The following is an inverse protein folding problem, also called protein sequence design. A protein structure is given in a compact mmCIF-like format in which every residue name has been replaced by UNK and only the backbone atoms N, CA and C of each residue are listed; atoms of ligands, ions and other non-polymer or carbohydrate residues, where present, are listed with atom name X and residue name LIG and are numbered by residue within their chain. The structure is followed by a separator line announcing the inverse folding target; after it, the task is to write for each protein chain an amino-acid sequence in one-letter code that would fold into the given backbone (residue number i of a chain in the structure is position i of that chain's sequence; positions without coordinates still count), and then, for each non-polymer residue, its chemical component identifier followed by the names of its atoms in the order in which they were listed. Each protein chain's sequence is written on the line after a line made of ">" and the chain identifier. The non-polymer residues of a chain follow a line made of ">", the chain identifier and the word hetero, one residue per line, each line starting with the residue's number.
data_IF_582596644448
#
_entry.id   IF_582596644448
#
_cell.length_a   1.000
_cell.length_b   1.000
_cell.length_c   1.000
_cell.angle_alpha   90.00
_cell.angle_beta   90.00
_cell.angle_gamma   90.00
#
_symmetry.space_group_name_H-M   'P 1'
#
loop_
_entity.id
_entity.type
_entity.pdbx_description
1 polymer ?
#
# COMPACT_ATOMS: atom_id res chain seq x y z
N UNK A 1 12.32 -7.98 -30.18
CA UNK A 1 12.22 -9.18 -31.11
C UNK A 1 12.44 -10.61 -30.15
N UNK A 2 13.94 -10.99 -29.82
CA UNK A 2 14.14 -12.17 -29.25
C UNK A 2 13.79 -12.29 -27.62
N UNK A 3 13.35 -11.33 -27.23
CA UNK A 3 13.06 -10.90 -25.63
C UNK A 3 11.15 -10.70 -25.92
N UNK A 4 10.85 -10.48 -27.45
CA UNK A 4 8.94 -10.47 -27.30
C UNK A 4 8.92 -12.26 -28.16
N UNK A 5 9.24 -12.89 -27.89
CA UNK A 5 8.96 -14.04 -28.28
C UNK A 5 9.92 -15.19 -27.04
N UNK A 6 10.47 -14.84 -25.97
CA UNK A 6 10.84 -15.58 -24.63
C UNK A 6 12.19 -16.43 -24.95
N UNK A 7 13.34 -15.56 -26.14
CA UNK A 7 14.09 -16.52 -26.73
C UNK A 7 15.32 -16.41 -26.00
N UNK A 8 15.52 -16.84 -24.83
CA UNK A 8 16.69 -16.56 -24.02
C UNK A 8 17.47 -16.99 -24.44
N UNK A 9 18.34 -18.30 -25.13
CA UNK A 9 19.33 -18.58 -25.45
C UNK A 9 19.63 -17.42 -27.23
N UNK A 10 18.85 -16.65 -27.60
CA UNK A 10 19.06 -15.59 -28.63
C UNK A 10 19.69 -14.66 -28.01
N UNK A 11 18.72 -14.25 -26.73
CA UNK A 11 19.15 -13.13 -26.06
C UNK A 11 20.92 -13.24 -25.67
N UNK A 12 21.18 -14.41 -25.00
CA UNK A 12 21.97 -14.65 -24.45
C UNK A 12 23.51 -14.66 -25.52
N UNK A 13 22.87 -15.22 -26.86
CA UNK A 13 23.90 -15.31 -27.52
C UNK A 13 24.21 -13.76 -28.14
N UNK A 14 23.00 -12.88 -28.00
CA UNK A 14 23.59 -11.53 -29.03
C UNK A 14 24.38 -10.86 -27.94
N UNK A 15 24.26 -11.00 -26.56
CA UNK A 15 24.57 -10.39 -25.49
C UNK A 15 26.60 -10.69 -25.85
N UNK A 16 26.71 -12.06 -26.03
CA UNK A 16 28.03 -12.80 -26.07
C UNK A 16 28.31 -12.17 -27.41
N UNK A 17 27.71 -11.27 -28.02
CA UNK A 17 28.54 -10.74 -29.36
C UNK A 17 28.72 -9.15 -29.14
N UNK A 18 28.40 -8.78 -27.92
CA UNK A 18 28.33 -7.37 -27.89
C UNK A 18 27.31 -6.29 -28.65
N UNK A 19 26.42 -6.54 -29.11
CA UNK A 19 24.96 -6.30 -29.35
C UNK A 19 24.58 -5.21 -28.59
N UNK A 20 24.33 -3.74 -29.22
CA UNK A 20 24.14 -2.76 -27.95
C UNK A 20 22.51 -3.07 -27.52
N UNK A 21 22.55 -2.88 -26.80
CA UNK A 21 21.39 -3.30 -25.41
C UNK A 21 20.42 -2.29 -25.54
N UNK A 22 20.55 -1.00 -25.62
CA UNK A 22 19.69 0.13 -25.36
C UNK A 22 18.65 -0.12 -24.64
N UNK A 23 16.92 0.01 -24.59
CA UNK A 23 15.89 -0.08 -23.87
C UNK A 23 15.48 -1.51 -23.52
N UNK A 24 16.74 -2.56 -24.14
CA UNK A 24 16.14 -3.84 -24.14
C UNK A 24 15.75 -4.41 -22.44
N UNK A 25 16.34 -3.82 -21.54
CA UNK A 25 15.65 -4.08 -19.94
C UNK A 25 14.68 -3.53 -20.28
N UNK A 26 13.98 -2.71 -20.33
CA UNK A 26 12.85 -1.89 -20.28
C UNK A 26 11.69 -2.49 -21.15
N UNK A 27 12.55 -3.30 -22.22
CA UNK A 27 11.38 -4.13 -22.95
C UNK A 27 11.55 -5.55 -22.26
N UNK A 28 12.15 -6.13 -21.64
CA UNK A 28 12.14 -7.46 -21.02
C UNK A 28 11.19 -7.32 -19.68
N UNK A 29 11.44 -6.28 -19.01
CA UNK A 29 10.26 -5.85 -18.08
C UNK A 29 8.79 -5.48 -18.60
N UNK A 30 8.69 -4.58 -19.37
CA UNK A 30 7.24 -4.98 -20.04
C UNK A 30 6.32 -6.23 -20.74
N UNK A 31 7.28 -7.12 -20.72
CA UNK A 31 7.08 -8.50 -21.17
C UNK A 31 7.20 -9.08 -20.22
N UNK A 32 7.63 -8.86 -18.93
CA UNK A 32 7.29 -9.65 -17.46
C UNK A 32 8.59 -10.64 -17.88
N UNK A 33 9.67 -10.59 -18.46
CA UNK A 33 10.12 -11.79 -19.04
C UNK A 33 11.20 -11.88 -18.29
N UNK A 34 11.26 -12.70 -16.68
CA UNK A 34 11.93 -12.53 -15.34
C UNK A 34 13.60 -13.26 -15.59
N UNK A 35 13.32 -14.47 -16.50
CA UNK A 35 15.28 -14.09 -16.87
C UNK A 35 15.93 -13.62 -17.63
N UNK A 36 15.44 -12.94 -18.72
CA UNK A 36 15.89 -11.87 -19.58
C UNK A 36 16.36 -10.96 -18.99
N UNK A 37 15.62 -10.75 -18.01
CA UNK A 37 15.91 -9.07 -16.79
C UNK A 37 17.00 -9.52 -16.25
N UNK A 38 17.67 -10.69 -15.54
CA UNK A 38 18.55 -11.22 -14.99
C UNK A 38 19.29 -11.06 -15.53
N UNK A 39 19.69 -11.97 -16.73
CA UNK A 39 20.71 -11.74 -17.90
C UNK A 39 21.02 -10.39 -18.31
N UNK A 40 20.19 -9.98 -18.63
CA UNK A 40 20.25 -8.36 -18.82
C UNK A 40 20.96 -7.16 -18.03
N UNK A 41 20.67 -7.51 -16.61
CA UNK A 41 21.40 -7.37 -15.56
C UNK A 41 22.66 -7.40 -15.31
N UNK A 42 22.67 -8.34 -15.23
CA UNK A 42 24.19 -8.92 -15.11
C UNK A 42 25.30 -8.35 -16.23
N UNK A 43 24.52 -8.53 -17.25
CA UNK A 43 25.58 -7.94 -18.62
C UNK A 43 25.80 -6.23 -18.27
N UNK A 44 24.75 -5.48 -17.53
CA UNK A 44 24.98 -4.02 -17.41
C UNK A 44 26.14 -3.95 -16.39
N UNK A 45 26.14 -4.61 -15.36
CA UNK A 45 26.52 -4.96 -14.01
C UNK A 45 28.07 -4.61 -14.69
N UNK A 46 28.69 -5.97 -15.20
CA UNK A 46 29.86 -6.31 -15.87
C UNK A 46 30.49 -5.08 -16.36
N UNK A 47 29.58 -4.66 -17.41
CA UNK A 47 30.17 -3.67 -18.53
C UNK A 47 29.86 -2.06 -18.35
N UNK A 48 29.31 -1.86 -16.82
CA UNK A 48 28.82 -0.49 -17.31
C UNK A 48 30.03 0.59 -16.28
N UNK A 49 30.72 1.37 -16.92
CA UNK A 49 31.52 2.03 -16.18
C UNK A 49 30.83 3.57 -15.30
N UNK A 50 31.29 3.36 -14.20
CA UNK A 50 30.37 4.11 -13.09
C UNK A 50 30.97 5.66 -13.98
N UNK A 51 30.13 6.54 -13.36
CA UNK A 51 29.29 7.76 -13.85
C UNK A 51 28.68 7.86 -15.34
N UNK A 52 29.01 7.63 -16.32
CA UNK A 52 28.15 7.26 -17.21
C UNK A 52 26.50 6.70 -17.33
N UNK A 53 25.88 7.32 -18.18
CA UNK A 53 24.14 7.11 -18.03
C UNK A 53 24.30 5.38 -18.27
N UNK A 54 23.31 4.59 -17.70
CA UNK A 54 23.13 3.48 -18.23
C UNK A 54 22.37 3.08 -19.56
N UNK A 55 22.87 1.74 -20.34
CA UNK A 55 22.20 1.24 -21.28
C UNK A 55 20.82 2.41 -21.97
N UNK A 56 19.76 1.83 -20.84
CA UNK A 56 18.56 2.20 -20.94
C UNK A 56 18.30 3.59 -20.69
N UNK A 57 19.20 4.95 -20.48
CA UNK A 57 19.20 6.32 -20.10
C UNK A 57 19.74 6.71 -21.47
N UNK A 58 20.48 6.01 -21.99
CA UNK A 58 21.51 6.74 -22.98
C UNK A 58 20.72 6.91 -24.34
N UNK A 59 19.88 5.69 -24.91
CA UNK A 59 19.08 5.84 -25.74
C UNK A 59 18.25 7.57 -26.05
N UNK A 60 18.22 7.33 -27.57
CA UNK A 60 18.53 8.86 -28.34
C UNK A 60 16.43 8.75 -27.84
N UNK A 61 16.11 9.81 -27.51
CA UNK A 61 14.22 10.18 -27.37
C UNK A 61 13.99 10.39 -28.67
N UNK A 62 14.29 9.95 -29.51
CA UNK A 62 13.54 9.87 -31.54
C UNK A 62 13.33 8.76 -31.49
N UNK A 63 14.16 7.60 -30.58
CA UNK A 63 14.44 6.06 -30.81
C UNK A 63 13.31 5.42 -30.01
N UNK A 64 13.43 5.92 -28.32
CA UNK A 64 12.69 5.16 -27.16
C UNK A 64 11.39 4.85 -27.22
N UNK A 65 10.72 3.65 -26.79
CA UNK A 65 9.57 3.43 -27.10
C UNK A 65 9.10 3.95 -25.71
N UNK A 66 9.75 4.13 -24.30
CA UNK A 66 9.74 4.79 -22.84
C UNK A 66 9.79 6.32 -22.79
N UNK A 67 9.35 6.76 -21.99
CA UNK A 67 9.68 8.53 -21.53
C UNK A 67 10.88 8.18 -20.63
N UNK A 68 11.29 9.37 -20.74
CA UNK A 68 12.29 9.12 -20.06
C UNK A 68 12.97 9.57 -19.14
N UNK A 69 11.37 9.37 -17.78
CA UNK A 69 11.39 9.67 -16.66
C UNK A 69 11.18 8.20 -15.93
N UNK A 70 10.75 7.20 -16.90
CA UNK A 70 10.73 5.54 -16.51
C UNK A 70 11.79 5.06 -16.43
N UNK A 71 12.16 4.58 -15.11
CA UNK A 71 13.14 3.89 -14.89
C UNK A 71 13.10 2.70 -14.71
N UNK A 72 13.65 1.37 -14.78
CA UNK A 72 13.44 -0.06 -14.54
C UNK A 72 12.64 -0.41 -13.50
N UNK A 73 12.72 0.59 -12.27
CA UNK A 73 12.33 -0.11 -11.07
C UNK A 73 10.44 0.47 -11.07
N UNK A 74 10.36 1.58 -12.08
CA UNK A 74 9.12 2.14 -12.35
C UNK A 74 7.77 1.24 -12.79
N UNK A 75 8.81 0.61 -14.33
CA UNK A 75 8.17 0.31 -15.05
C UNK A 75 7.96 -1.88 -14.46
N UNK A 76 8.66 -2.24 -13.54
CA UNK A 76 8.75 -3.22 -13.11
C UNK A 76 7.21 -2.77 -12.05
N UNK A 77 7.27 -2.16 -11.20
CA UNK A 77 6.20 -1.43 -10.29
C UNK A 77 5.32 -1.20 -11.25
N UNK A 78 5.21 -1.04 -12.05
CA UNK A 78 3.81 -0.23 -13.05
C UNK A 78 3.42 -1.92 -13.25
N UNK A 79 4.37 -2.73 -13.54
CA UNK A 79 3.90 -4.46 -14.37
C UNK A 79 2.94 -5.14 -13.04
N UNK A 80 3.36 -4.99 -11.62
CA UNK A 80 3.32 -5.34 -10.18
C UNK A 80 3.95 -7.01 -10.43
N UNK A 81 4.97 -6.37 -11.28
CA UNK A 81 5.49 -8.50 -11.11
C UNK A 81 6.11 -8.32 -9.80
N UNK A 82 6.38 -9.03 -8.83
CA UNK A 82 6.78 -9.34 -7.73
C UNK A 82 8.01 -9.68 -7.87
N UNK A 83 8.97 -10.77 -8.85
CA UNK A 83 10.22 -11.53 -8.92
C UNK A 83 10.91 -10.01 -9.49
N UNK A 84 10.79 -9.66 -10.49
CA UNK A 84 11.50 -8.13 -11.04
C UNK A 84 11.51 -7.36 -10.05
N UNK A 85 10.36 -7.28 -9.46
CA UNK A 85 10.32 -6.14 -8.10
C UNK A 85 11.66 -6.35 -7.50
N UNK A 86 11.46 -7.08 -7.04
CA UNK A 86 12.67 -7.84 -5.85
C UNK A 86 14.45 -7.97 -6.68
N UNK A 87 14.01 -8.64 -7.93
CA UNK A 87 15.62 -8.32 -8.27
C UNK A 87 16.29 -7.16 -8.88
N UNK A 88 15.51 -6.56 -8.64
CA UNK A 88 15.97 -4.90 -8.72
C UNK A 88 16.58 -4.34 -7.60
N UNK A 89 15.30 -4.57 -6.40
CA UNK A 89 15.28 -3.82 -4.82
C UNK A 89 16.71 -4.54 -4.46
N UNK A 90 16.94 -5.78 -4.57
CA UNK A 90 18.16 -6.73 -4.39
C UNK A 90 19.27 -6.31 -4.67
N UNK A 91 19.29 -5.26 -5.90
CA UNK A 91 20.74 -4.60 -6.35
C UNK A 91 20.28 -3.36 -5.92
N UNK A 92 20.41 -2.78 -5.49
CA UNK A 92 19.76 -1.75 -4.70
C UNK A 92 19.12 -0.40 -5.65
N UNK A 93 18.57 -0.80 -6.53
CA UNK A 93 17.80 0.17 -7.09
C UNK A 93 16.48 0.68 -6.79
N UNK A 94 16.49 2.31 -6.43
CA UNK A 94 15.88 3.16 -5.24
C UNK A 94 14.59 4.15 -5.99
N UNK A 95 13.87 4.21 -5.54
CA UNK A 95 12.57 4.91 -6.19
C UNK A 95 12.73 6.29 -5.27
N UNK A 96 13.05 7.67 -6.19
CA UNK A 96 12.85 8.46 -5.32
C UNK A 96 11.38 9.10 -5.02
N UNK A 97 11.30 9.71 -3.82
CA UNK A 97 10.18 10.00 -3.47
C UNK A 97 9.83 11.73 -4.16
N UNK A 98 8.37 11.37 -4.52
CA UNK A 98 8.32 12.66 -5.36
C UNK A 98 8.04 13.87 -4.51
N UNK A 99 8.53 15.22 -5.04
CA UNK A 99 8.63 15.86 -4.55
C UNK A 99 6.95 16.90 -4.55
N UNK A 100 6.70 17.51 -3.31
CA UNK A 100 5.21 18.24 -3.51
C UNK A 100 5.38 18.89 -4.43
N UNK A 101 3.85 18.84 -4.89
CA UNK A 101 3.26 19.38 -6.29
C UNK A 101 3.84 21.33 -5.83
N UNK A 102 3.63 21.98 -4.95
CA UNK A 102 3.99 23.28 -4.35
C UNK A 102 6.03 23.77 -4.30
N UNK A 103 6.67 22.81 -4.53
CA UNK A 103 7.97 22.36 -4.39
C UNK A 103 8.34 23.55 -5.18
N UNK A 104 9.47 24.59 -5.10
CA UNK A 104 10.13 25.66 -5.63
C UNK A 104 11.81 25.02 -5.20
N UNK A 105 11.96 24.07 -5.43
CA UNK A 105 13.34 23.37 -5.27
C UNK A 105 13.75 24.32 -7.33
N UNK A 106 15.35 24.42 -7.06
CA UNK A 106 15.69 24.71 -8.49
C UNK A 106 14.94 23.68 -9.81
N UNK A 107 15.22 22.36 -9.57
CA UNK A 107 15.21 21.36 -10.33
C UNK A 107 13.78 21.28 -10.64
N UNK A 108 12.57 21.47 -9.24
CA UNK A 108 11.11 21.60 -9.89
C UNK A 108 10.81 22.56 -10.69
N UNK A 109 11.15 23.59 -10.54
CA UNK A 109 11.01 24.86 -11.45
C UNK A 109 11.32 24.96 -12.71
N UNK A 110 12.95 24.59 -12.58
CA UNK A 110 13.83 24.14 -14.19
C UNK A 110 12.74 23.26 -15.02
N UNK A 111 12.36 22.15 -14.73
CA UNK A 111 11.53 20.86 -15.60
C UNK A 111 9.88 21.54 -15.29
N UNK A 112 9.40 22.11 -14.98
CA UNK A 112 8.41 22.90 -15.06
C UNK A 112 8.56 23.95 -16.16
N UNK A 113 9.44 24.63 -15.80
CA UNK A 113 9.52 26.14 -17.00
C UNK A 113 10.20 25.22 -18.35
N UNK A 114 10.65 23.86 -18.58
CA UNK A 114 11.04 23.49 -19.57
C UNK A 114 10.08 22.52 -20.87
N UNK A 115 8.95 21.61 -19.45
CA UNK A 115 7.95 21.43 -19.55
C UNK A 115 7.21 20.58 -18.89
N UNK A 116 5.95 21.85 -18.62
CA UNK A 116 5.22 21.50 -17.64
C UNK A 116 3.73 20.33 -17.31
N UNK A 117 4.06 19.61 -19.00
CA UNK A 117 3.64 18.20 -18.97
C UNK A 117 4.25 16.78 -18.87
N UNK A 118 5.39 16.80 -19.18
CA UNK A 118 6.34 16.22 -19.16
C UNK A 118 6.67 16.13 -17.17
N UNK A 119 6.70 17.09 -16.73
CA UNK A 119 7.01 17.44 -15.06
C UNK A 119 5.38 16.75 -14.40
N UNK A 120 4.34 17.47 -14.72
CA UNK A 120 3.17 16.19 -14.47
C UNK A 120 3.10 14.69 -14.62
N UNK A 121 3.24 14.24 -15.72
CA UNK A 121 3.74 12.81 -15.94
C UNK A 121 4.23 12.24 -15.37
N UNK A 122 5.70 12.62 -14.96
CA UNK A 122 7.10 11.84 -14.35
C UNK A 122 6.21 11.78 -12.69
N UNK A 123 5.52 12.70 -12.39
CA UNK A 123 4.84 12.76 -10.90
C UNK A 123 4.08 11.55 -10.96
N UNK A 124 3.00 11.35 -11.90
CA UNK A 124 2.00 10.42 -11.67
C UNK A 124 2.43 8.91 -11.71
N UNK A 125 3.82 8.75 -13.05
CA UNK A 125 4.44 7.81 -12.91
C UNK A 125 4.87 7.06 -11.76
N UNK A 126 5.41 7.98 -10.95
CA UNK A 126 6.23 7.92 -9.75
C UNK A 126 4.98 7.26 -8.50
N UNK A 127 4.38 8.26 -8.56
CA UNK A 127 3.24 7.73 -8.08
C UNK A 127 2.13 6.14 -7.76
N UNK A 128 2.38 6.26 -9.33
CA UNK A 128 1.79 4.95 -10.02
C UNK A 128 2.68 3.91 -9.55
N UNK A 129 4.28 4.00 -9.37
CA UNK A 129 5.15 3.04 -8.75
C UNK A 129 4.70 2.77 -7.47
N UNK A 130 5.15 3.95 -6.68
CA UNK A 130 4.70 3.77 -5.16
C UNK A 130 3.48 3.45 -4.83
N UNK A 131 2.62 2.99 -5.72
CA UNK A 131 1.31 2.78 -5.09
C UNK A 131 1.05 1.27 -5.24
N UNK A 132 2.54 0.40 -6.21
CA UNK A 132 2.03 -1.08 -6.52
C UNK A 132 2.20 -1.90 -5.24
N UNK A 133 0.94 -2.87 -4.82
CA UNK A 133 1.56 -3.68 -4.08
C UNK A 133 2.73 -4.93 -3.66
N UNK A 134 3.33 -4.96 -5.12
CA UNK A 134 4.17 -5.57 -4.76
C UNK A 134 5.73 -4.91 -4.62
N UNK A 135 5.42 -3.50 -4.76
CA UNK A 135 6.73 -3.03 -4.08
C UNK A 135 6.68 -2.29 -2.79
N UNK A 136 5.47 -2.04 -2.34
CA UNK A 136 5.20 -1.77 -0.97
C UNK A 136 5.22 -2.79 -0.05
N UNK A 137 5.16 -4.45 -0.39
CA UNK A 137 5.30 -5.32 0.13
C UNK A 137 6.37 -5.95 0.43
N UNK A 138 7.32 -5.61 -0.62
CA UNK A 138 9.36 -6.01 -0.44
C UNK A 138 10.06 -4.68 0.24
N UNK A 139 9.18 -3.10 0.14
CA UNK A 139 10.01 -1.96 0.58
C UNK A 139 9.94 -1.87 1.84
N UNK A 140 8.50 -1.85 2.30
CA UNK A 140 7.82 -1.40 3.59
C UNK A 140 7.88 -2.27 4.90
N UNK A 141 8.22 -1.41 5.97
CA UNK A 141 7.93 -2.17 7.19
C UNK A 141 6.81 -2.61 7.86
N UNK A 142 5.78 -1.53 7.37
CA UNK A 142 4.29 -1.58 7.57
C UNK A 142 4.10 -1.10 6.10
N UNK A 143 3.27 -2.29 5.89
CA UNK A 143 2.62 -2.15 4.76
C UNK A 143 0.92 -1.55 4.60
N UNK A 144 0.59 -1.53 5.47
CA UNK A 144 -0.44 -1.46 6.56
C UNK A 144 -0.57 0.12 6.03
N UNK A 145 0.16 0.63 7.14
CA UNK A 145 0.80 1.89 7.55
C UNK A 145 1.18 2.93 6.23
N UNK A 146 2.43 2.23 4.99
CA UNK A 146 2.08 2.97 3.90
C UNK A 146 1.29 3.25 3.21
N UNK A 147 0.31 2.00 2.95
CA UNK A 147 -0.88 2.48 1.88
C UNK A 147 -1.57 3.22 2.42
N UNK A 148 -1.93 3.15 4.33
CA UNK A 148 -2.58 4.53 4.34
C UNK A 148 -2.64 5.42 4.41
N UNK A 149 -1.28 5.75 4.18
CA UNK A 149 -0.71 7.40 4.15
C UNK A 149 -0.30 7.76 2.83
N UNK A 150 -0.09 6.82 1.51
CA UNK A 150 -0.07 7.27 0.04
C UNK A 150 -1.78 7.14 0.07
N UNK A 151 -2.73 6.15 0.26
CA UNK A 151 -3.68 6.56 -0.25
C UNK A 151 -4.71 7.60 0.36
N UNK A 152 -4.08 8.62 1.39
CA UNK A 152 -4.26 10.09 2.06
C UNK A 152 -3.83 10.75 1.10
N UNK A 153 -2.80 11.02 0.94
CA UNK A 153 -2.00 11.53 0.31
C UNK A 153 -2.16 11.74 -1.05
N UNK A 154 -2.16 10.41 -1.91
CA UNK A 154 -3.27 10.26 -3.60
C UNK A 154 -4.63 11.19 -3.62
N UNK A 155 -5.04 11.06 -2.52
CA UNK A 155 -6.85 12.05 -2.30
C UNK A 155 -6.06 13.09 -2.36
N UNK A 156 -5.08 13.97 -1.28
CA UNK A 156 -5.11 15.66 -0.98
C UNK A 156 -4.42 15.73 -2.85
N UNK A 157 -3.87 14.87 -3.28
CA UNK A 157 -3.18 15.30 -4.70
C UNK A 157 -4.28 15.31 -5.77
N UNK A 158 -5.26 14.38 -5.94
CA UNK A 158 -6.40 14.44 -6.39
C UNK A 158 -7.16 16.03 -6.29
N UNK A 159 -7.35 16.52 -5.15
CA UNK A 159 -7.90 17.83 -5.38
C UNK A 159 -6.71 18.96 -5.75
N UNK A 160 -5.72 18.89 -6.15
CA UNK A 160 -4.66 19.93 -6.11
C UNK A 160 -4.12 19.85 -7.47
N UNK A 161 -4.12 18.40 -8.47
CA UNK A 161 -3.88 18.24 -9.60
C UNK A 161 -5.69 17.93 -10.14
N UNK A 162 -6.56 19.02 -10.85
CA UNK A 162 -7.79 18.27 -10.95
C UNK A 162 -7.66 18.11 -12.51
N UNK A 163 -6.94 17.51 -12.81
CA UNK A 163 -6.50 17.23 -14.47
C UNK A 163 -6.39 15.76 -14.70
N UNK A 164 -5.35 15.28 -13.19
CA UNK A 164 -5.67 13.75 -13.27
C UNK A 164 -5.74 13.31 -12.24
N UNK A 165 -7.23 13.95 -11.71
CA UNK A 165 -7.96 13.60 -10.40
C UNK A 165 -8.37 11.93 -11.10
N UNK A 166 -8.85 11.15 -11.81
CA UNK A 166 -8.88 10.37 -11.72
C UNK A 166 -8.29 8.64 -11.72
N UNK A 167 -7.05 9.56 -12.30
CA UNK A 167 -5.80 8.49 -11.95
C UNK A 167 -5.43 8.17 -10.57
N UNK A 168 -5.40 9.58 -9.86
CA UNK A 168 -4.75 9.97 -8.41
C UNK A 168 -6.13 8.81 -7.49
N UNK A 169 -7.28 8.94 -7.95
CA UNK A 169 -8.29 8.50 -7.47
C UNK A 169 -8.22 6.35 -7.25
N UNK A 170 -7.85 6.46 -8.73
CA UNK A 170 -7.97 4.81 -8.95
C UNK A 170 -6.12 4.37 -8.21
N UNK A 171 -5.10 5.21 -8.06
CA UNK A 171 -3.86 4.38 -7.32
C UNK A 171 -4.54 4.75 -5.82
N UNK A 172 -5.09 5.67 -5.76
CA UNK A 172 -5.82 5.56 -4.03
C UNK A 172 -6.54 4.06 -3.95
N UNK A 173 -7.73 3.96 -4.70
CA UNK A 173 -8.17 2.86 -4.62
C UNK A 173 -7.35 1.20 -4.48
N UNK A 174 -6.20 0.94 -5.20
CA UNK A 174 -5.11 0.55 -4.94
C UNK A 174 -4.74 0.08 -3.96
N UNK A 175 -4.33 1.22 -3.88
CA UNK A 175 -3.37 0.86 -2.03
C UNK A 175 -4.79 1.03 -0.62
N UNK A 176 -5.85 0.88 -0.89
CA UNK A 176 -6.82 1.05 -0.01
C UNK A 176 -7.42 -0.64 -0.28
N UNK A 177 -7.71 -1.38 -1.54
CA UNK A 177 -7.77 -2.61 -1.57
C UNK A 177 -6.62 -3.21 -1.62
N UNK A 178 -5.21 -3.21 -2.02
CA UNK A 178 -4.33 -3.69 -0.76
C UNK A 178 -4.16 -4.14 0.47
N UNK A 179 -4.45 -2.94 1.24
CA UNK A 179 -4.30 -2.81 2.84
C UNK A 179 -5.40 -4.39 2.94
N UNK A 180 -6.98 -3.78 2.64
CA UNK A 180 -7.99 -4.59 2.78
C UNK A 180 -7.54 -6.30 2.60
N UNK A 181 -6.91 -7.15 1.41
CA UNK A 181 -6.43 -7.92 1.03
C UNK A 181 -5.43 -8.47 1.73
N UNK A 182 -4.81 -8.16 2.52
CA UNK A 182 -3.67 -7.85 3.84
C UNK A 182 -4.39 -8.63 4.82
N UNK A 183 -5.65 -7.89 5.24
CA UNK A 183 -6.21 -7.96 5.75
C UNK A 183 -7.49 -9.64 5.75
N UNK A 184 -7.40 -9.93 5.19
CA UNK A 184 -8.05 -10.98 4.50
C UNK A 184 -7.39 -12.29 4.68
N UNK A 185 -6.21 -12.00 4.48
CA UNK A 185 -5.28 -13.56 4.60
C UNK A 185 -5.12 -13.41 6.51
N UNK A 186 -5.89 -12.93 7.19
CA UNK A 186 -5.90 -13.32 9.07
C UNK A 186 -6.55 -14.49 8.91
N UNK A 187 -5.98 -15.45 9.94
CA UNK A 187 -6.21 -17.01 9.47
C UNK A 187 -7.17 -17.22 11.17
N UNK A 188 -6.38 -16.35 11.84
CA UNK A 188 -7.02 -16.52 13.33
C UNK A 188 -7.69 -15.37 14.27
N UNK A 189 -8.47 -15.14 15.27
CA UNK A 189 -9.17 -14.01 15.65
C UNK A 189 -7.80 -13.60 16.27
N UNK A 190 -6.92 -14.31 16.89
CA UNK A 190 -5.66 -13.35 17.62
C UNK A 190 -4.58 -12.52 16.58
N UNK A 191 -4.10 -13.01 15.41
CA UNK A 191 -3.40 -11.93 14.54
C UNK A 191 -4.65 -10.85 14.17
N UNK A 192 -5.64 -11.14 14.24
CA UNK A 192 -6.74 -10.04 13.66
C UNK A 192 -6.63 -8.71 14.62
N UNK A 193 -6.84 -9.54 16.28
CA UNK A 193 -6.31 -8.50 17.45
C UNK A 193 -5.51 -7.64 17.19
N UNK A 194 -3.85 -8.46 16.68
CA UNK A 194 -2.55 -7.71 17.01
C UNK A 194 -2.61 -7.00 15.79
N UNK A 195 -3.24 -7.10 14.60
CA UNK A 195 -3.28 -6.33 13.30
C UNK A 195 -3.99 -5.20 14.18
N UNK A 196 -5.44 -5.30 14.82
CA UNK A 196 -6.08 -4.04 14.77
C UNK A 196 -5.71 -3.33 16.11
N UNK A 197 -5.08 -3.82 16.97
CA UNK A 197 -4.00 -3.06 18.42
C UNK A 197 -3.02 -2.32 17.73
N UNK A 198 -2.28 -3.18 16.70
CA UNK A 198 -0.69 -2.75 16.67
C UNK A 198 -0.08 -1.29 16.81
N UNK A 199 1.03 -0.84 17.88
CA UNK A 199 1.13 0.30 17.79
C UNK A 199 2.75 0.40 17.87
N UNK A 200 3.52 0.93 16.64
CA UNK A 200 4.79 1.05 16.36
C UNK A 200 5.53 1.47 17.65
N UNK A 201 4.64 2.43 18.90
CA UNK A 201 5.52 3.13 19.74
C UNK A 201 4.73 2.30 21.12
N UNK A 202 4.04 1.57 21.62
CA UNK A 202 3.10 0.91 22.33
C UNK A 202 3.89 -0.73 22.39
N UNK A 203 4.12 -1.16 23.87
CA UNK A 203 3.99 -2.32 23.89
C UNK A 203 3.44 -3.11 22.91
N UNK A 204 4.09 -4.44 22.40
CA UNK A 204 3.35 -5.65 21.73
C UNK A 204 1.92 -5.89 22.71
N UNK A 205 1.08 -5.52 21.96
CA UNK A 205 -0.05 -6.32 22.35
C UNK A 205 -0.32 -8.00 22.74
N UNK A 206 -0.74 -8.26 24.22
CA UNK A 206 -0.99 -9.60 24.33
C UNK A 206 -1.97 -9.87 24.94
N UNK A 207 -2.55 -11.04 24.62
CA UNK A 207 -3.82 -11.86 24.55
C UNK A 207 -4.59 -11.64 26.08
N UNK A 208 -5.37 -10.80 26.14
CA UNK A 208 -5.96 -10.35 27.37
C UNK A 208 -5.97 -9.03 27.83
N UNK A 209 -4.70 -8.22 26.93
CA UNK A 209 -5.04 -6.46 27.19
C UNK A 209 -6.02 -6.20 26.44
N UNK A 210 -6.35 -4.78 27.01
CA UNK A 210 -7.50 -3.95 27.09
C UNK A 210 -7.24 -3.37 25.15
N UNK A 211 -8.29 -3.95 24.24
CA UNK A 211 -7.79 -3.57 23.17
C UNK A 211 -8.20 -2.45 22.68
N UNK A 212 -7.11 -1.46 22.72
CA UNK A 212 -7.10 -0.21 22.18
C UNK A 212 -7.75 0.28 20.67
N UNK A 213 -7.79 -0.85 19.87
CA UNK A 213 -7.77 -0.76 18.48
C UNK A 213 -6.87 0.76 18.18
N UNK A 214 -6.18 0.67 18.11
CA UNK A 214 -4.80 1.88 17.38
C UNK A 214 -5.15 2.12 16.36
N UNK A 215 -4.83 0.46 15.34
CA UNK A 215 -4.60 0.58 13.87
C UNK A 215 -6.31 1.11 13.56
N UNK A 216 -7.22 0.37 13.87
CA UNK A 216 -8.56 0.53 13.40
C UNK A 216 -9.02 2.16 13.61
N UNK A 217 -8.52 2.66 14.56
CA UNK A 217 -8.96 4.15 14.94
C UNK A 217 -7.59 5.33 14.06
N UNK A 218 -6.76 4.45 13.47
CA UNK A 218 -5.96 5.35 12.41
C UNK A 218 -6.60 4.90 11.11
N UNK A 219 -7.25 3.80 10.79
CA UNK A 219 -7.86 3.41 9.68
C UNK A 219 -9.28 4.26 9.32
N UNK A 220 -9.92 4.54 10.40
CA UNK A 220 -11.00 5.83 10.35
C UNK A 220 -10.46 7.34 10.27
N UNK A 221 -9.23 7.47 10.66
CA UNK A 221 -8.81 8.64 10.79
C UNK A 221 -8.37 9.18 8.70
N UNK A 222 -7.80 7.94 8.42
CA UNK A 222 -7.28 7.83 6.49
C UNK A 222 -8.46 7.58 6.05
N UNK A 223 -9.48 7.40 6.73
CA UNK A 223 -10.98 6.92 5.74
C UNK A 223 -10.91 5.74 5.16
N UNK A 224 -10.18 4.34 5.31
CA UNK A 224 -10.47 3.56 4.81
C UNK A 224 -11.63 2.44 5.16
N UNK A 225 -12.46 3.04 3.96
CA UNK A 225 -14.04 2.68 4.17
C UNK A 225 -13.75 1.03 4.29
N UNK A 226 -13.17 0.28 3.45
CA UNK A 226 -13.41 -0.95 2.73
C UNK A 226 -12.76 -2.01 4.22
N UNK A 227 -11.57 -1.01 4.67
CA UNK A 227 -10.85 -2.16 6.05
C UNK A 227 -11.71 -1.56 6.84
N UNK A 228 -12.47 -1.16 7.18
CA UNK A 228 -13.25 -0.56 8.70
C UNK A 228 -14.78 -1.70 8.46
N UNK A 229 -15.24 -1.62 6.87
CA UNK A 229 -16.57 -2.53 7.04
C UNK A 229 -16.26 -4.19 6.87
N UNK A 230 -14.87 -4.66 6.37
CA UNK A 230 -14.39 -5.94 6.26
C UNK A 230 -14.73 -7.06 7.66
N UNK A 231 -15.69 -8.11 6.81
CA UNK A 231 -16.50 -8.62 7.17
C UNK A 231 -15.62 -9.42 8.96
N UNK A 232 -14.46 -9.68 9.17
CA UNK A 232 -13.52 -10.37 10.27
C UNK A 232 -13.50 -8.84 11.51
N UNK A 233 -13.69 -7.26 10.75
CA UNK A 233 -13.31 -6.29 11.71
C UNK A 233 -14.60 -6.03 12.16
N UNK A 234 -15.57 -6.41 11.67
CA UNK A 234 -17.01 -6.54 12.18
C UNK A 234 -17.55 -7.27 13.10
N UNK A 235 -16.83 -8.42 12.58
CA UNK A 235 -17.23 -9.57 13.73
C UNK A 235 -16.40 -9.35 14.84
N UNK A 236 -15.07 -9.04 14.80
CA UNK A 236 -14.69 -8.69 16.33
C UNK A 236 -15.24 -7.60 16.63
N UNK A 237 -15.23 -5.96 16.13
CA UNK A 237 -16.04 -4.88 16.95
C UNK A 237 -17.68 -5.20 17.39
N UNK A 238 -18.10 -6.12 16.73
CA UNK A 238 -19.73 -7.12 17.54
C UNK A 238 -19.34 -7.33 19.11
N UNK A 239 -18.23 -8.72 18.80
CA UNK A 239 -17.83 -9.13 19.90
C UNK A 239 -17.80 -8.48 20.89
N UNK A 240 -16.50 -7.12 20.88
CA UNK A 240 -16.19 -6.00 21.72
C UNK A 240 -17.79 -5.13 21.87
N UNK A 241 -18.56 -5.04 21.29
CA UNK A 241 -19.62 -3.90 21.51
C UNK A 241 -20.38 -4.78 22.27
N UNK A 242 -20.95 -6.13 22.49
CA UNK A 242 -22.06 -7.07 22.76
C UNK A 242 -21.39 -7.69 24.34
N UNK A 243 -19.98 -7.47 24.69
CA UNK A 243 -19.08 -8.19 25.76
C UNK A 243 -20.10 -8.20 26.77
N UNK A 244 -20.85 -7.01 26.98
CA UNK A 244 -21.43 -6.86 28.59
C UNK A 244 -22.78 -7.58 28.67
N UNK A 245 -23.21 -7.83 27.34
CA UNK A 245 -24.74 -8.75 26.93
C UNK A 245 -24.59 -10.22 26.25
N UNK A 246 -24.26 -11.30 26.99
CA UNK A 246 -24.32 -12.10 26.05
C UNK A 246 -25.52 -13.01 25.36
N UNK A 247 -25.03 -13.51 24.47
CA UNK A 247 -27.04 -13.71 23.58
C UNK A 247 -27.36 -12.91 23.25
N UNK A 248 -27.36 -11.42 23.73
CA UNK A 248 -28.34 -10.44 22.82
C UNK A 248 -28.38 -10.59 21.41
N UNK A 249 -27.62 -11.13 20.39
CA UNK A 249 -27.47 -11.06 19.23
C UNK A 249 -28.06 -12.34 18.76
N UNK A 250 -28.54 -13.16 19.45
CA UNK A 250 -28.97 -14.32 19.43
C UNK A 250 -30.21 -13.87 19.69
N UNK A 251 -30.99 -13.11 20.31
CA UNK A 251 -32.61 -12.75 20.59
C UNK A 251 -33.33 -11.88 19.18
N UNK A 252 -34.74 -12.49 19.40
CA UNK A 252 -35.80 -12.00 18.25
C UNK A 252 -35.50 -10.21 18.42
N UNK A 253 -35.50 -9.78 18.01
CA UNK A 253 -36.17 -8.21 17.59
C UNK A 253 -36.98 -7.80 18.93
N UNK A 254 -38.33 -8.48 18.92
CA UNK A 254 -38.58 -7.89 20.34
C UNK A 254 -38.32 -7.88 21.69
N UNK A 255 -37.47 -9.25 21.56
CA UNK A 255 -36.78 -9.77 22.82
C UNK A 255 -35.15 -8.83 22.84
N UNK A 256 -34.97 -7.98 21.96
CA UNK A 256 -33.80 -7.42 22.13
C UNK A 256 -34.30 -5.95 22.62
N UNK A 257 -35.76 -5.47 21.78
CA UNK A 257 -36.47 -4.49 22.13
C UNK A 257 -36.76 -4.30 23.85
N UNK A 258 -37.25 -5.01 24.15
CA UNK A 258 -37.47 -5.32 25.76
C UNK A 258 -36.18 -5.27 26.74
N UNK A 259 -35.40 -5.76 26.04
CA UNK A 259 -34.00 -5.64 26.78
C UNK A 259 -33.72 -4.19 26.58
N UNK A 260 -33.52 -3.21 25.83
CA UNK A 260 -32.45 -2.31 25.72
C UNK A 260 -33.87 -1.24 26.64
N UNK A 261 -35.25 -1.96 26.34
CA UNK A 261 -36.02 -0.83 27.33
C UNK A 261 -36.16 -1.10 28.47
N UNK A 262 -35.59 -1.82 29.36
CA UNK A 262 -35.28 -2.86 30.31
C UNK A 262 -33.92 -2.20 30.92
N UNK A 263 -32.93 -2.33 29.99
CA UNK A 263 -31.54 -0.98 30.13
C UNK A 263 -31.75 -0.49 30.70
N UNK A 264 -32.61 1.09 29.62
CA UNK A 264 -33.02 2.31 29.50
C UNK A 264 -33.51 2.76 31.14
N UNK A 265 -34.73 2.26 31.35
CA UNK A 265 -35.51 2.13 32.68
C UNK A 265 -34.73 1.63 33.79
N UNK A 266 -33.86 1.09 33.98
CA UNK A 266 -32.85 1.01 35.38
C UNK A 266 -32.00 0.98 35.32
N UNK A 267 -31.08 2.39 34.43
CA UNK A 267 -30.05 3.06 34.12
C UNK A 267 -30.06 3.59 35.38
N UNK A 268 -30.53 4.48 36.25
CA UNK A 268 -30.83 4.82 37.77
C UNK A 268 -29.55 4.40 38.45
N UNK A 269 -30.28 3.17 38.54
CA UNK A 269 -29.80 1.90 39.37
C UNK A 269 -28.67 1.45 39.36
N UNK A 270 -28.41 1.23 37.87
CA UNK A 270 -26.84 0.73 37.46
C UNK A 270 -26.27 1.92 37.38
N UNK A 271 -26.54 3.28 37.10
CA UNK A 271 -25.34 4.30 37.55
C UNK A 271 -24.82 4.52 39.19
N UNK A 272 -26.03 3.76 39.85
CA UNK A 272 -25.94 3.96 41.46
C UNK A 272 -24.73 2.88 41.58
N UNK A 273 -24.75 1.87 41.22
CA UNK A 273 -24.27 0.58 41.69
C UNK A 273 -22.84 0.31 40.94
N UNK A 274 -22.50 1.69 39.87
CA UNK A 274 -21.44 1.52 39.37
C UNK A 274 -20.26 2.36 39.85
N UNK A 275 -21.08 3.39 41.02
CA UNK A 275 -20.07 4.43 41.46
C UNK A 275 -20.31 4.08 43.18
N UNK A 276 -20.92 3.11 43.41
CA UNK A 276 -20.65 2.52 45.04
C UNK A 276 -20.05 1.17 44.65
N UNK A 277 -20.24 0.29 43.98
CA UNK A 277 -19.53 -0.95 43.77
C UNK A 277 -19.08 -1.11 42.51
N UNK A 278 -18.08 -0.36 41.83
CA UNK A 278 -17.74 -0.57 40.13
C UNK A 278 -17.46 -2.67 39.88
N UNK A 279 -16.81 -3.19 40.65
CA UNK A 279 -16.82 -4.27 40.61
C UNK A 279 -17.78 -5.67 40.74
N UNK A 280 -18.59 -5.07 40.81
CA UNK A 280 -19.74 -6.27 41.10
C UNK A 280 -20.84 -6.59 39.68
N UNK A 281 -21.31 -7.57 39.68
CA UNK A 281 -21.83 -7.75 38.06
C UNK A 281 -22.61 -6.98 37.89
N UNK A 282 -23.48 -6.24 38.58
CA UNK A 282 -24.14 -5.17 38.02
C UNK A 282 -23.51 -3.96 37.65
N UNK A 283 -22.39 -3.70 38.36
CA UNK A 283 -21.67 -2.46 38.22
C UNK A 283 -21.17 -2.56 36.35
N UNK A 284 -20.69 -3.92 36.61
CA UNK A 284 -19.72 -4.30 35.17
C UNK A 284 -20.45 -4.03 33.68
N UNK A 285 -22.14 -4.29 34.06
CA UNK A 285 -23.22 -3.73 33.35
C UNK A 285 -22.90 -2.74 32.19
N UNK A 286 -22.52 -1.65 32.71
CA UNK A 286 -22.32 -0.40 32.75
C UNK A 286 -20.86 -0.35 31.71
N UNK A 287 -19.62 -1.17 32.08
CA UNK A 287 -18.24 -0.91 31.44
C UNK A 287 -18.16 -1.30 30.29
#
# INVERSE_FOLDING_TARGET
>A
MAIDNENLEMVELLIEHNVDTKDALLHAISEEYVEAVEVLLEHEEANHIPGEPHSWEAVDHDSSTFTPDITPLILAAHRDNYEIVKILLDRGAVLPAPHDIRCACSDCVRSCSEDSLNHSRSRINAYRALASPSLIALSSKDPILTAFLLSHELRRLSYLEHEYKCEYMELRKKCMDFATSLLDHTRSSYELEVLLNYDPSGPAFEQGDRMLLSRLKLAIKHKQKKFCAHPNVQQLLASIWYEGLPGFRRKNILLQCFEICRIGLLFPIYAVSYIVAPYSSVGRTLR
#
